data_IF_859210586864
#
_entry.id   IF_859210586864
#
_cell.length_a   1.000
_cell.length_b   1.000
_cell.length_c   1.000
_cell.angle_alpha   90.00
_cell.angle_beta   90.00
_cell.angle_gamma   90.00
#
_symmetry.space_group_name_H-M   'P 1'
#
loop_
_entity.id
_entity.type
_entity.pdbx_description
1 polymer ?
#
# COMPACT_ATOMS: atom_id res chain seq x y z
N UNK A 1 -68.93 57.81 13.50
CA UNK A 1 -68.23 58.39 14.54
C UNK A 1 -67.13 58.41 14.52
N UNK A 2 -66.45 59.47 13.47
CA UNK A 2 -65.00 61.13 14.02
C UNK A 2 -64.36 60.72 15.11
N UNK A 3 -63.19 61.32 14.51
CA UNK A 3 -62.92 62.13 14.25
C UNK A 3 -61.09 62.50 14.07
N UNK A 4 -60.89 63.10 13.34
CA UNK A 4 -59.58 63.89 13.16
C UNK A 4 -57.97 63.65 13.39
N UNK A 5 -57.36 63.98 12.23
CA UNK A 5 -56.48 64.86 11.95
C UNK A 5 -55.33 65.38 12.57
N UNK A 6 -54.17 65.68 12.22
CA UNK A 6 -53.54 66.61 12.59
C UNK A 6 -52.29 66.22 11.54
N UNK A 7 -51.96 66.97 10.87
CA UNK A 7 -50.61 67.29 10.25
C UNK A 7 -49.68 68.43 11.01
N UNK A 8 -47.96 67.96 10.60
CA UNK A 8 -46.86 68.57 11.42
C UNK A 8 -46.03 68.37 10.58
N UNK A 9 -45.66 69.54 9.89
CA UNK A 9 -44.60 69.76 8.77
C UNK A 9 -43.44 69.81 9.31
N UNK A 10 -42.40 68.70 9.41
CA UNK A 10 -40.98 69.50 9.96
C UNK A 10 -40.34 69.00 8.63
N UNK A 11 -39.62 70.10 8.19
CA UNK A 11 -38.75 70.34 7.79
C UNK A 11 -37.44 69.63 7.79
N UNK A 12 -37.23 68.73 6.42
CA UNK A 12 -35.52 67.96 6.12
C UNK A 12 -34.07 69.16 5.77
N UNK A 13 -33.74 68.90 6.56
CA UNK A 13 -32.28 69.50 6.28
C UNK A 13 -31.26 68.35 6.05
N UNK A 14 -31.26 68.46 4.52
CA UNK A 14 -30.14 67.72 4.62
C UNK A 14 -28.58 68.26 4.98
N UNK A 15 -27.91 66.73 5.37
CA UNK A 15 -26.20 67.23 5.79
C UNK A 15 -25.74 65.95 5.23
N UNK A 16 -24.83 66.57 4.07
CA UNK A 16 -24.49 65.43 3.05
C UNK A 16 -23.07 65.34 3.69
N UNK A 17 -22.84 64.15 4.75
CA UNK A 17 -21.33 63.57 4.95
C UNK A 17 -21.20 62.62 3.77
N UNK A 18 -20.00 63.32 3.41
CA UNK A 18 -18.51 62.52 2.34
C UNK A 18 -17.89 61.64 3.75
N UNK A 19 -18.25 60.51 3.45
CA UNK A 19 -17.54 59.31 3.96
C UNK A 19 -16.32 58.76 3.09
N UNK A 20 -15.26 59.19 2.98
CA UNK A 20 -13.99 58.58 2.72
C UNK A 20 -14.01 56.75 3.19
N UNK A 21 -14.27 56.31 2.35
CA UNK A 21 -14.17 54.95 2.23
C UNK A 21 -12.42 54.39 2.29
N UNK A 22 -11.73 54.53 3.33
CA UNK A 22 -10.58 54.03 3.15
C UNK A 22 -10.54 52.25 3.77
N UNK A 23 -10.58 52.25 1.82
CA UNK A 23 -10.60 50.17 1.57
C UNK A 23 -8.82 49.99 2.24
N UNK A 24 -8.91 49.62 3.69
CA UNK A 24 -7.83 48.89 4.53
C UNK A 24 -7.62 47.56 3.64
N UNK A 25 -6.64 47.21 2.77
CA UNK A 25 -6.62 46.37 2.03
C UNK A 25 -5.76 45.43 3.29
N UNK A 26 -7.01 44.53 3.96
CA UNK A 26 -6.53 43.44 4.97
C UNK A 26 -5.48 42.47 4.25
N UNK A 27 -3.95 41.95 3.58
CA UNK A 27 -3.73 41.03 3.30
C UNK A 27 -3.51 39.92 4.09
N UNK A 28 -4.29 39.30 3.67
CA UNK A 28 -5.08 37.77 4.60
C UNK A 28 -3.50 36.73 4.51
N UNK A 29 -2.91 37.56 5.83
CA UNK A 29 -1.22 36.27 5.81
C UNK A 29 -2.29 34.91 6.02
N UNK A 30 -1.82 33.78 5.22
CA UNK A 30 -3.01 32.90 5.22
C UNK A 30 -1.83 32.07 6.19
N UNK A 31 -2.81 31.35 7.19
CA UNK A 31 -2.13 30.64 8.36
C UNK A 31 -1.48 29.62 7.23
N UNK A 32 -0.25 29.65 7.51
CA UNK A 32 0.17 28.20 6.69
C UNK A 32 -0.32 26.85 7.05
N UNK A 33 -0.96 26.44 5.63
CA UNK A 33 -1.46 24.65 6.22
C UNK A 33 -0.59 23.86 6.66
N UNK A 34 -1.05 23.20 7.56
CA UNK A 34 0.07 22.23 8.33
C UNK A 34 0.33 21.52 7.51
N UNK A 35 2.13 21.33 7.36
CA UNK A 35 2.59 20.43 6.90
C UNK A 35 2.12 18.69 7.07
N UNK A 36 2.07 18.56 5.42
CA UNK A 36 2.04 17.21 5.25
C UNK A 36 2.21 16.77 6.24
N UNK A 37 1.68 15.55 6.36
CA UNK A 37 2.67 14.22 7.20
C UNK A 37 2.22 12.64 7.10
N UNK A 38 3.24 12.62 5.93
CA UNK A 38 3.23 11.03 5.48
C UNK A 38 3.76 9.93 6.93
N UNK A 39 3.12 8.62 6.79
CA UNK A 39 3.50 7.92 7.56
C UNK A 39 3.52 6.55 7.16
N UNK A 40 4.73 5.82 6.99
CA UNK A 40 4.14 4.53 6.34
C UNK A 40 4.13 3.80 8.09
N UNK A 41 3.23 2.46 7.89
CA UNK A 41 3.57 1.50 8.47
C UNK A 41 3.57 0.13 8.21
N UNK A 42 4.35 -0.93 8.08
CA UNK A 42 4.95 -2.07 7.75
C UNK A 42 4.07 -3.31 8.74
N UNK A 43 2.58 -3.49 8.23
CA UNK A 43 1.83 -4.15 8.68
C UNK A 43 1.88 -5.34 8.90
N UNK A 44 2.58 -6.36 7.98
CA UNK A 44 3.38 -7.97 7.50
C UNK A 44 4.32 -7.70 7.10
N UNK A 45 5.24 -8.62 7.12
CA UNK A 45 6.72 -8.55 6.91
C UNK A 45 7.51 -9.90 6.51
N UNK A 46 6.44 -10.81 6.44
CA UNK A 46 6.99 -11.92 6.34
C UNK A 46 6.55 -12.19 4.59
N UNK A 47 7.51 -13.05 3.98
CA UNK A 47 7.63 -13.97 2.77
C UNK A 47 6.81 -14.99 2.96
N UNK A 48 5.98 -15.60 1.88
CA UNK A 48 5.59 -16.71 1.80
C UNK A 48 6.20 -17.58 0.78
N UNK A 49 5.31 -18.94 0.79
CA UNK A 49 3.69 -18.73 0.83
C UNK A 49 3.14 -19.38 2.27
N UNK A 50 4.40 -19.54 2.99
CA UNK A 50 4.37 -20.00 4.56
C UNK A 50 4.11 -19.29 5.35
N UNK A 51 3.03 -19.87 6.29
CA UNK A 51 2.59 -18.55 7.56
C UNK A 51 3.43 -18.70 8.46
N UNK A 52 3.54 -17.52 9.15
CA UNK A 52 4.91 -17.64 10.56
C UNK A 52 3.75 -17.33 11.52
N UNK A 53 4.11 -17.96 12.77
CA UNK A 53 3.62 -17.09 14.24
C UNK A 53 3.81 -15.96 14.66
N UNK A 54 5.05 -15.41 14.16
CA UNK A 54 5.61 -14.37 14.63
C UNK A 54 5.51 -12.97 13.63
N UNK A 55 4.96 -13.09 12.65
CA UNK A 55 5.12 -12.28 11.57
C UNK A 55 3.79 -12.58 10.37
N UNK A 56 2.96 -10.96 10.18
CA UNK A 56 1.69 -11.67 9.13
C UNK A 56 2.76 -11.16 7.89
N UNK A 57 1.93 -11.78 6.51
CA UNK A 57 2.54 -11.74 5.28
C UNK A 57 2.03 -10.53 4.97
N UNK A 58 2.95 -9.85 3.51
CA UNK A 58 3.18 -8.99 2.87
C UNK A 58 2.42 -8.06 3.05
N UNK A 59 2.45 -6.82 3.59
CA UNK A 59 0.82 -5.72 3.96
C UNK A 59 1.61 -4.48 4.33
N UNK A 60 1.60 -3.53 4.25
CA UNK A 60 1.84 -2.04 4.24
C UNK A 60 0.86 -1.26 4.01
N UNK A 61 0.96 0.09 5.09
CA UNK A 61 -0.21 1.18 4.87
C UNK A 61 0.54 2.50 4.81
N UNK A 62 0.00 2.83 3.84
CA UNK A 62 0.31 4.20 3.81
C UNK A 62 -0.11 5.79 4.23
N UNK A 63 0.01 6.06 5.32
CA UNK A 63 -1.29 7.34 5.76
C UNK A 63 -0.67 8.83 5.26
N UNK A 64 -1.65 9.50 4.83
CA UNK A 64 -1.40 10.52 4.40
C UNK A 64 -2.53 11.96 4.51
N UNK A 65 -2.14 12.90 5.62
CA UNK A 65 -3.43 13.81 5.47
C UNK A 65 -4.64 12.99 6.35
N UNK A 66 -4.33 11.93 7.19
CA UNK A 66 -5.42 10.88 7.79
C UNK A 66 -6.03 10.08 6.49
N UNK A 67 -5.63 9.71 5.51
CA UNK A 67 -6.24 9.06 4.38
C UNK A 67 -4.97 7.71 4.45
N UNK A 68 -5.87 6.46 4.29
CA UNK A 68 -4.93 5.43 4.25
C UNK A 68 -5.02 4.53 2.89
N UNK A 69 -3.80 4.32 2.64
CA UNK A 69 -3.94 3.79 1.24
C UNK A 69 -2.66 2.07 1.71
N UNK A 70 -3.10 1.71 1.19
CA UNK A 70 -2.81 -0.16 1.84
C UNK A 70 -2.00 -0.41 0.20
N UNK A 71 -0.84 -1.54 0.89
CA UNK A 71 0.13 -1.79 -0.41
C UNK A 71 -0.22 -3.41 0.34
N UNK A 72 -1.02 -4.04 -0.53
CA UNK A 72 -0.10 -5.38 -0.43
C UNK A 72 -1.78 -6.12 0.97
N UNK A 73 -1.89 -7.29 0.90
CA UNK A 73 -3.06 -7.36 1.61
C UNK A 73 -2.84 -8.85 2.06
N UNK A 74 -1.11 -9.48 2.23
CA UNK A 74 -1.24 -10.96 2.59
C UNK A 74 -2.02 -11.29 4.15
N UNK A 75 -2.23 -12.34 3.90
CA UNK A 75 -2.52 -12.83 5.58
C UNK A 75 -2.27 -12.00 6.92
N UNK A 76 -3.58 -12.10 8.07
CA UNK A 76 -3.27 -10.98 8.90
C UNK A 76 -3.32 -9.64 8.51
N UNK A 77 -3.42 -9.18 7.36
CA UNK A 77 -3.82 -7.59 7.35
C UNK A 77 -4.69 -6.66 7.48
N UNK A 78 -5.95 -7.57 7.74
CA UNK A 78 -6.75 -6.62 8.67
C UNK A 78 -6.52 -6.64 9.92
N UNK A 79 -5.93 -7.45 10.47
CA UNK A 79 -5.89 -7.48 12.13
C UNK A 79 -4.79 -6.55 12.29
N UNK A 80 -3.72 -6.44 11.56
CA UNK A 80 -2.67 -5.73 11.78
C UNK A 80 -3.09 -4.62 11.73
N UNK A 81 -4.16 -3.81 10.67
CA UNK A 81 -4.47 -2.76 10.48
C UNK A 81 -5.14 -2.08 11.71
N UNK A 82 -5.46 -3.40 12.63
CA UNK A 82 -6.99 -2.90 13.77
C UNK A 82 -5.63 -2.78 14.90
N UNK A 83 -4.66 -3.66 14.75
CA UNK A 83 -3.79 -3.27 15.67
C UNK A 83 -2.44 -2.17 15.86
N UNK A 84 -2.65 -1.60 14.70
CA UNK A 84 -2.10 -0.12 14.03
C UNK A 84 -3.06 0.71 14.51
N UNK A 85 -4.46 0.59 15.07
CA UNK A 85 -5.41 1.82 15.98
C UNK A 85 -6.20 2.18 14.43
N UNK A 86 -5.73 1.60 13.23
CA UNK A 86 -6.37 2.25 11.86
C UNK A 86 -7.97 1.36 11.91
N UNK A 87 -9.46 2.50 11.88
CA UNK A 87 -10.52 1.25 11.53
C UNK A 87 -10.65 1.07 10.21
N UNK A 88 -10.71 -0.17 10.23
CA UNK A 88 -10.81 -0.74 8.85
C UNK A 88 -11.96 -0.47 7.95
N UNK A 89 -12.84 0.56 8.61
CA UNK A 89 -14.29 0.99 7.80
C UNK A 89 -13.49 2.21 7.00
N UNK A 90 -12.09 3.04 7.46
CA UNK A 90 -11.37 4.18 6.56
C UNK A 90 -10.70 3.75 5.39
N UNK A 91 -10.75 1.73 5.08
CA UNK A 91 -9.84 1.38 4.33
C UNK A 91 -10.68 1.41 2.52
N UNK A 92 -10.50 2.56 1.82
CA UNK A 92 -11.04 2.65 0.59
C UNK A 92 -9.96 2.44 -0.33
N UNK A 93 -8.67 2.24 -0.48
CA UNK A 93 -7.80 2.24 -1.62
C UNK A 93 -6.58 1.31 -0.92
N UNK A 94 -6.68 0.10 -2.27
CA UNK A 94 -5.99 -0.91 -1.93
C UNK A 94 -5.02 -1.05 -2.91
N UNK A 95 -3.66 -1.12 -3.12
CA UNK A 95 -2.50 -1.49 -4.35
C UNK A 95 -2.21 -3.28 -4.28
N UNK A 96 -2.34 -3.93 -5.28
CA UNK A 96 -1.73 -5.18 -5.06
C UNK A 96 -0.20 -5.47 -6.15
N UNK A 97 0.56 -5.62 -5.72
CA UNK A 97 1.53 -5.82 -6.46
C UNK A 97 1.69 -6.54 -7.34
N UNK A 98 1.25 -7.67 -7.26
CA UNK A 98 1.21 -9.03 -7.73
C UNK A 98 -0.07 -9.68 -7.09
N UNK A 99 -0.28 -11.04 -7.63
CA UNK A 99 -1.43 -12.40 -7.21
C UNK A 99 -1.00 -13.39 -6.60
N UNK A 100 0.22 -13.29 -6.15
CA UNK A 100 0.87 -14.78 -4.67
C UNK A 100 -0.25 -14.56 -3.79
N UNK A 101 -0.61 -15.66 -3.00
CA UNK A 101 -1.31 -15.70 -2.06
C UNK A 101 -0.81 -14.72 -0.57
N UNK A 102 0.80 -14.71 -0.49
CA UNK A 102 1.23 -13.77 0.58
C UNK A 102 1.03 -12.23 0.49
N UNK A 103 0.49 -12.14 -0.62
CA UNK A 103 0.35 -10.37 -0.83
C UNK A 103 -1.26 -10.15 -1.27
N UNK A 104 -2.44 -11.40 -1.67
CA UNK A 104 -3.29 -11.27 -1.87
C UNK A 104 -4.48 -12.41 -0.48
N UNK A 105 -3.90 -12.58 0.04
CA UNK A 105 -4.84 -14.15 1.55
C UNK A 105 -5.50 -13.24 2.10
N UNK A 106 -5.39 -12.01 2.38
CA UNK A 106 -5.89 -10.97 3.32
C UNK A 106 -6.97 -10.36 2.88
N UNK A 107 -6.91 -9.78 1.35
CA UNK A 107 -7.13 -8.99 0.61
C UNK A 107 -9.00 -8.97 0.81
N UNK A 108 -9.44 -10.25 0.65
CA UNK A 108 -10.82 -10.14 0.69
C UNK A 108 -11.39 -10.43 2.18
N UNK A 109 -11.03 -10.82 3.02
CA UNK A 109 -11.35 -10.38 4.37
C UNK A 109 -11.16 -8.81 4.93
N UNK A 110 -9.74 -8.11 4.18
CA UNK A 110 -10.03 -7.08 4.75
C UNK A 110 -11.03 -5.95 4.33
N UNK A 111 -11.52 -6.62 3.11
CA UNK A 111 -13.01 -5.96 2.08
C UNK A 111 -14.00 -6.27 2.97
N UNK A 112 -14.17 -7.52 3.17
CA UNK A 112 -15.59 -8.33 4.05
C UNK A 112 -15.73 -7.20 5.32
N UNK A 113 -14.81 -7.19 6.04
CA UNK A 113 -14.72 -6.94 7.34
C UNK A 113 -14.56 -4.91 7.32
N UNK A 114 -14.02 -4.53 6.32
CA UNK A 114 -14.63 -2.83 6.14
C UNK A 114 -15.55 -2.74 5.74
N UNK A 115 -16.30 -3.68 5.09
CA UNK A 115 -17.79 -3.18 4.41
C UNK A 115 -18.53 -3.88 5.64
N UNK A 116 -18.34 -4.62 6.95
CA UNK A 116 -18.94 -5.11 8.06
C UNK A 116 -19.50 -3.75 9.21
N UNK A 117 -17.99 -3.03 8.52
CA UNK A 117 -17.98 -1.77 9.70
C UNK A 117 -18.80 -0.66 9.26
N UNK A 118 -19.82 -1.01 8.21
CA UNK A 118 -21.15 0.12 7.64
C UNK A 118 -20.55 0.84 6.64
N UNK A 119 -19.41 0.73 6.16
CA UNK A 119 -18.64 1.45 4.68
C UNK A 119 -19.97 1.13 3.97
N UNK A 120 -20.49 2.22 3.33
CA UNK A 120 -20.90 2.67 1.69
C UNK A 120 -20.32 2.98 0.69
N UNK A 121 -18.94 4.16 1.23
CA UNK A 121 -17.88 4.29 0.50
C UNK A 121 -17.57 3.05 -0.56
N UNK A 122 -17.25 3.16 -1.41
CA UNK A 122 -16.38 2.20 -2.40
C UNK A 122 -15.33 2.04 -1.69
N UNK A 123 -14.33 1.03 -2.61
CA UNK A 123 -13.20 0.42 -2.23
C UNK A 123 -12.68 -0.19 -2.93
N UNK A 124 -11.42 0.45 -3.16
CA UNK A 124 -11.09 0.54 -4.87
C UNK A 124 -9.63 -0.51 -5.14
N UNK A 125 -9.43 -1.13 -5.54
CA UNK A 125 -8.48 -2.16 -5.19
C UNK A 125 -7.72 -1.87 -6.69
N UNK A 126 -6.15 -1.20 -6.97
CA UNK A 126 -5.21 -0.83 -8.44
C UNK A 126 -4.49 -2.60 -7.92
N UNK A 127 -4.16 -3.19 -9.42
CA UNK A 127 -3.44 -4.28 -9.40
C UNK A 127 -3.44 -4.53 -10.48
N UNK A 128 -2.24 -5.62 -10.99
CA UNK A 128 -1.89 -5.93 -12.64
C UNK A 128 -2.94 -6.47 -12.83
N UNK A 129 -3.09 -6.92 -14.09
CA UNK A 129 -4.43 -7.46 -14.78
C UNK A 129 -4.73 -8.90 -14.08
N UNK A 130 -6.05 -9.10 -14.50
CA UNK A 130 -7.07 -9.77 -13.49
C UNK A 130 -7.41 -9.61 -12.07
N UNK A 131 -6.74 -8.70 -11.78
CA UNK A 131 -7.46 -7.98 -10.26
C UNK A 131 -8.98 -7.64 -10.26
N UNK A 132 -9.50 -7.21 -11.57
CA UNK A 132 -10.70 -7.23 -11.30
C UNK A 132 -11.64 -8.58 -11.02
N UNK A 133 -11.27 -9.64 -11.57
CA UNK A 133 -11.41 -10.97 -11.46
C UNK A 133 -11.24 -11.47 -10.15
N UNK A 134 -10.05 -11.36 -9.21
CA UNK A 134 -9.77 -11.86 -8.15
C UNK A 134 -11.13 -10.88 -7.20
N UNK A 135 -11.14 -9.73 -7.46
CA UNK A 135 -12.27 -8.90 -6.39
C UNK A 135 -13.55 -9.39 -7.14
N UNK A 136 -14.24 -9.28 -8.00
CA UNK A 136 -15.43 -10.45 -8.26
C UNK A 136 -15.19 -11.94 -7.36
N UNK A 137 -14.09 -12.85 -7.69
CA UNK A 137 -14.19 -13.69 -6.85
C UNK A 137 -13.87 -13.75 -5.33
N UNK A 138 -13.76 -12.69 -4.36
CA UNK A 138 -13.79 -11.80 -3.24
C UNK A 138 -15.20 -11.44 -2.78
N UNK A 139 -15.70 -10.92 -3.69
CA UNK A 139 -17.17 -10.67 -3.63
C UNK A 139 -18.12 -11.93 -3.65
N UNK A 140 -18.18 -12.99 -4.11
CA UNK A 140 -18.47 -14.22 -4.69
C UNK A 140 -18.20 -15.38 -3.02
N UNK A 141 -17.05 -14.76 -2.41
CA UNK A 141 -17.10 -15.84 -1.58
C UNK A 141 -17.02 -15.53 -0.15
N UNK A 142 -17.51 -14.06 -0.03
CA UNK A 142 -18.16 -13.19 1.14
C UNK A 142 -19.97 -13.42 0.95
N UNK A 143 -20.45 -13.19 -0.44
CA UNK A 143 -22.03 -13.19 -0.57
C UNK A 143 -23.01 -13.99 0.61
N UNK A 144 -22.36 -15.14 1.22
CA UNK A 144 -23.17 -15.71 1.66
C UNK A 144 -23.67 -15.14 2.98
N UNK A 145 -22.04 -14.65 3.63
CA UNK A 145 -21.98 -13.73 5.08
C UNK A 145 -22.39 -12.53 4.64
N UNK A 146 -22.72 -12.09 3.60
CA UNK A 146 -22.97 -10.51 2.99
C UNK A 146 -24.43 -10.84 3.41
N UNK A 147 -25.08 -11.84 3.09
CA UNK A 147 -26.45 -11.78 2.50
C UNK A 147 -27.37 -12.03 4.12
N UNK A 148 -26.61 -12.66 5.13
CA UNK A 148 -26.99 -13.03 6.60
C UNK A 148 -27.09 -11.70 7.19
N UNK A 149 -25.89 -11.10 7.07
CA UNK A 149 -25.29 -9.84 7.87
C UNK A 149 -26.91 -8.57 6.90
N UNK A 150 -27.06 -8.61 6.00
CA UNK A 150 -28.19 -7.79 5.60
C UNK A 150 -29.63 -8.22 5.85
N UNK A 151 -29.75 -9.74 6.06
CA UNK A 151 -31.41 -9.80 6.95
C UNK A 151 -31.06 -9.71 8.54
N UNK A 152 -29.73 -9.55 9.15
CA UNK A 152 -29.90 -9.16 10.79
C UNK A 152 -30.03 -8.19 10.59
N UNK A 153 -30.24 -7.14 9.41
CA UNK A 153 -30.45 -5.36 9.91
C UNK A 153 -29.24 -4.59 9.74
N UNK A 154 -28.97 -3.57 9.62
CA UNK A 154 -27.92 -2.46 9.78
C UNK A 154 -27.09 -2.48 8.95
N UNK A 155 -27.16 -3.57 7.43
CA UNK A 155 -26.44 -3.08 6.63
C UNK A 155 -27.42 -3.39 5.16
N UNK A 156 -27.46 -2.04 4.29
CA UNK A 156 -28.43 -1.79 3.50
C UNK A 156 -27.79 -1.81 2.08
N UNK A 157 -26.61 -1.70 2.12
CA UNK A 157 -25.93 -1.67 0.50
C UNK A 157 -24.87 -3.05 0.41
N UNK A 158 -25.44 -3.76 -0.61
CA UNK A 158 -24.75 -4.99 -1.06
C UNK A 158 -23.31 -5.08 -1.26
N UNK A 159 -22.77 -6.21 -0.50
CA UNK A 159 -20.82 -5.79 -0.95
C UNK A 159 -20.57 -6.24 -2.24
N UNK A 160 -21.00 -5.98 -3.21
CA UNK A 160 -21.29 -6.23 -4.91
C UNK A 160 -21.09 -5.00 -5.03
N UNK A 161 -21.77 -3.82 -4.80
CA UNK A 161 -21.50 -2.35 -4.84
C UNK A 161 -21.25 -1.57 -4.14
N UNK A 162 -19.99 -2.08 -3.08
CA UNK A 162 -18.76 -1.77 -2.60
C UNK A 162 -17.68 -1.53 -2.85
N UNK A 163 -17.37 -2.86 -3.82
CA UNK A 163 -15.84 -3.59 -4.23
C UNK A 163 -15.54 -3.59 -5.60
N UNK A 164 -14.53 -2.75 -5.89
CA UNK A 164 -14.30 -2.52 -7.18
C UNK A 164 -12.60 -2.94 -7.61
N UNK A 165 -12.34 -3.61 -8.43
CA UNK A 165 -11.30 -3.91 -9.35
C UNK A 165 -10.86 -3.42 -10.04
N UNK A 166 -9.28 -2.91 -10.16
CA UNK A 166 -9.53 -2.05 -11.42
C UNK A 166 -7.45 -2.64 -11.79
N UNK A 167 -8.00 -3.63 -13.08
CA UNK A 167 -6.75 -3.62 -14.02
C UNK A 167 -5.61 -2.68 -14.40
N UNK A 168 -4.73 -2.56 -14.08
CA UNK A 168 -3.66 -1.19 -14.08
C UNK A 168 -2.52 -1.78 -15.23
N UNK A 169 -1.96 -1.12 -15.75
CA UNK A 169 -0.51 -1.14 -16.52
C UNK A 169 0.68 -0.27 -15.79
N UNK A 170 1.63 -0.26 -16.34
CA UNK A 170 2.48 0.94 -16.52
C UNK A 170 2.16 2.30 -15.89
N UNK A 171 2.72 3.03 -15.69
CA UNK A 171 2.67 4.50 -15.83
C UNK A 171 1.82 5.05 -14.63
N UNK A 172 1.40 6.63 -14.16
CA UNK A 172 0.28 7.00 -13.53
C UNK A 172 -0.98 6.14 -13.12
N UNK A 173 -1.21 5.21 -11.93
CA UNK A 173 -2.13 4.55 -12.39
C UNK A 173 -2.99 4.83 -11.22
N UNK A 174 -3.06 5.80 -10.21
CA UNK A 174 -3.61 6.40 -9.01
C UNK A 174 -3.55 8.02 -9.02
N UNK A 175 -4.07 8.81 -9.01
CA UNK A 175 -3.87 10.36 -7.91
C UNK A 175 -5.34 10.93 -7.19
N UNK A 176 -4.95 11.35 -6.28
CA UNK A 176 -6.22 12.18 -5.63
C UNK A 176 -4.79 13.71 -5.26
N UNK A 177 -5.44 14.07 -4.31
CA UNK A 177 -5.12 15.36 -3.67
C UNK A 177 -3.71 15.32 -2.40
N UNK A 178 -3.45 14.08 -2.20
CA UNK A 178 -2.38 13.27 -1.62
C UNK A 178 -1.35 12.88 -1.52
N UNK A 179 -1.68 11.83 -2.41
CA UNK A 179 -0.60 10.85 -3.56
C UNK A 179 -1.13 10.81 -4.81
N UNK A 180 -0.22 10.52 -5.37
CA UNK A 180 0.33 9.95 -6.82
C UNK A 180 1.25 8.72 -7.42
N UNK A 181 0.43 7.61 -7.34
CA UNK A 181 1.11 6.35 -7.80
C UNK A 181 1.64 5.99 -9.08
N UNK A 182 2.95 5.78 -9.56
CA UNK A 182 3.37 5.57 -10.44
C UNK A 182 3.79 3.97 -10.29
N UNK A 183 3.27 3.06 -11.52
CA UNK A 183 3.59 1.89 -11.44
C UNK A 183 4.90 1.44 -12.43
N UNK A 184 5.88 0.39 -12.02
CA UNK A 184 6.75 -0.46 -13.58
C UNK A 184 6.31 -1.84 -13.69
N UNK A 185 6.27 -2.37 -14.30
CA UNK A 185 6.68 -3.87 -14.24
C UNK A 185 7.68 -3.69 -14.04
N UNK A 186 8.00 -5.15 -13.31
CA UNK A 186 8.94 -5.51 -12.42
C UNK A 186 9.47 -6.94 -12.83
N UNK A 187 10.83 -7.83 -12.39
CA UNK A 187 11.02 -8.93 -13.07
C UNK A 187 10.69 -9.90 -12.29
N UNK A 188 9.71 -9.97 -11.42
CA UNK A 188 8.96 -11.19 -10.74
C UNK A 188 9.19 -12.58 -11.71
N UNK A 189 8.00 -12.44 -12.47
CA UNK A 189 7.94 -13.43 -13.35
C UNK A 189 8.43 -13.22 -14.78
N UNK A 190 9.76 -13.13 -14.63
CA UNK A 190 10.71 -12.94 -16.18
C UNK A 190 11.35 -14.20 -16.40
N UNK A 191 11.37 -14.95 -15.22
CA UNK A 191 11.65 -16.45 -15.08
C UNK A 191 10.51 -17.35 -15.87
N UNK A 192 9.72 -16.74 -16.51
CA UNK A 192 8.53 -18.13 -16.60
C UNK A 192 9.07 -18.08 -18.18
N UNK A 193 8.91 -19.01 -18.75
CA UNK A 193 8.66 -19.46 -20.28
C UNK A 193 7.55 -20.37 -20.95
N UNK A 194 7.74 -20.75 -21.91
CA UNK A 194 6.77 -21.82 -22.57
C UNK A 194 5.34 -20.67 -22.74
N UNK A 195 3.99 -21.42 -22.48
CA UNK A 195 2.64 -20.59 -22.29
C UNK A 195 2.70 -19.93 -20.92
N UNK A 196 3.44 -20.00 -19.91
CA UNK A 196 3.94 -18.89 -18.80
C UNK A 196 4.03 -17.44 -19.53
N UNK A 197 5.11 -17.80 -19.72
CA UNK A 197 5.94 -16.54 -20.18
C UNK A 197 5.01 -15.49 -20.79
N UNK A 198 5.31 -14.27 -19.83
CA UNK A 198 4.53 -12.65 -20.45
C UNK A 198 2.88 -12.69 -19.80
N UNK A 199 2.83 -13.70 -19.22
CA UNK A 199 1.09 -14.07 -18.76
C UNK A 199 0.78 -13.27 -17.55
N UNK A 200 2.12 -12.97 -16.64
CA UNK A 200 1.99 -13.13 -15.50
C UNK A 200 2.26 -11.62 -14.69
N UNK A 201 1.82 -10.37 -14.24
CA UNK A 201 2.45 -9.22 -14.28
C UNK A 201 2.60 -9.46 -12.79
N UNK A 202 3.97 -8.57 -12.52
CA UNK A 202 4.23 -7.93 -10.94
C UNK A 202 4.61 -6.47 -11.34
N UNK A 203 4.30 -5.74 -10.30
CA UNK A 203 4.64 -4.09 -10.35
C UNK A 203 5.17 -3.69 -8.91
N UNK A 204 5.88 -2.88 -9.48
CA UNK A 204 6.59 -1.99 -8.31
C UNK A 204 6.07 -0.71 -7.97
N UNK A 205 5.79 -0.14 -7.03
CA UNK A 205 5.17 1.49 -7.09
C UNK A 205 6.00 2.65 -6.43
N UNK A 206 5.47 3.30 -6.53
CA UNK A 206 6.33 4.42 -6.15
C UNK A 206 5.34 5.74 -5.86
N UNK A 207 5.24 5.93 -4.44
CA UNK A 207 4.19 6.63 -4.33
C UNK A 207 4.80 8.58 -3.92
N UNK A 208 4.85 9.08 -4.24
CA UNK A 208 4.58 10.47 -4.29
C UNK A 208 4.01 11.07 -3.40
N UNK A 209 4.22 11.97 -2.24
CA UNK A 209 3.55 12.86 -1.11
C UNK A 209 3.87 13.98 -1.19
N UNK A 210 2.84 15.13 -0.65
CA UNK A 210 3.50 16.05 -0.16
C UNK A 210 5.09 16.24 0.24
N UNK A 211 5.31 15.57 1.24
CA UNK A 211 6.66 15.74 2.04
C UNK A 211 7.84 14.78 2.04
N UNK A 212 7.60 13.29 1.29
CA UNK A 212 8.27 12.12 0.78
C UNK A 212 8.02 11.10 -0.14
N UNK A 213 8.80 10.43 -0.78
CA UNK A 213 8.78 9.99 -1.88
C UNK A 213 9.14 8.28 -1.21
N UNK A 214 7.76 7.19 -1.08
CA UNK A 214 8.60 6.11 -1.00
C UNK A 214 7.86 5.03 -1.91
N UNK A 215 9.04 3.87 -2.16
CA UNK A 215 8.86 2.87 -3.22
C UNK A 215 9.04 1.50 -2.92
N UNK A 216 7.74 1.24 -2.82
CA UNK A 216 7.97 -0.68 -3.28
C UNK A 216 8.14 -1.14 -4.14
N UNK A 217 8.90 -2.37 -4.00
CA UNK A 217 9.78 -2.95 -4.85
C UNK A 217 8.53 -4.41 -5.51
N UNK A 218 7.96 -4.05 -4.46
CA UNK A 218 7.22 -5.82 -4.77
C UNK A 218 8.09 -6.55 -4.91
N UNK A 219 7.10 -7.91 -4.62
CA UNK A 219 8.65 -9.21 -4.88
C UNK A 219 8.88 -8.65 -6.61
N UNK A 220 10.42 -9.06 -6.66
CA UNK A 220 11.41 -8.91 -7.93
C UNK A 220 12.87 -9.28 -7.88
N UNK A 221 13.24 -9.95 -9.20
CA UNK A 221 14.90 -9.83 -9.74
C UNK A 221 15.29 -8.75 -9.73
N UNK A 222 16.43 -8.51 -10.16
CA UNK A 222 16.72 -7.15 -10.50
C UNK A 222 16.23 -7.04 -12.00
N UNK A 223 16.06 -5.36 -11.75
CA UNK A 223 15.44 -4.79 -12.58
C UNK A 223 16.07 -3.25 -12.81
N UNK A 224 16.16 -3.03 -14.17
CA UNK A 224 16.52 -1.62 -14.58
C UNK A 224 15.31 -0.61 -14.42
N UNK A 225 13.99 -1.18 -14.57
CA UNK A 225 12.79 0.19 -14.54
C UNK A 225 12.68 0.59 -13.02
N UNK A 226 12.50 -0.85 -12.16
CA UNK A 226 12.40 -0.89 -10.78
C UNK A 226 13.91 0.38 -10.01
N UNK A 227 15.02 0.24 -10.57
CA UNK A 227 16.02 1.05 -10.00
C UNK A 227 16.02 2.43 -10.53
N UNK A 228 15.37 2.88 -12.04
CA UNK A 228 14.73 4.10 -12.32
C UNK A 228 13.84 4.46 -11.59
N UNK A 229 12.48 3.56 -11.31
CA UNK A 229 11.38 4.60 -10.31
C UNK A 229 11.79 4.29 -9.40
N UNK A 230 13.04 3.91 -8.51
CA UNK A 230 13.34 4.20 -6.82
C UNK A 230 14.11 5.13 -6.95
N UNK A 231 14.51 6.17 -7.98
CA UNK A 231 15.32 7.55 -7.87
C UNK A 231 15.03 8.63 -6.98
N UNK A 232 15.83 8.80 -6.04
CA UNK A 232 16.09 9.78 -5.11
C UNK A 232 14.44 9.71 -4.12
N UNK A 233 13.88 8.09 -4.14
CA UNK A 233 13.28 7.90 -2.87
C UNK A 233 13.56 8.51 -1.32
N UNK A 234 12.91 8.63 -0.46
CA UNK A 234 13.50 8.84 0.96
C UNK A 234 13.26 7.42 1.65
N UNK A 235 12.55 6.81 1.37
CA UNK A 235 12.08 5.17 1.99
C UNK A 235 12.02 4.08 0.47
N UNK A 236 12.64 3.34 0.33
CA UNK A 236 12.74 1.88 -0.59
C UNK A 236 12.19 0.62 0.30
N UNK A 237 11.04 0.02 0.36
CA UNK A 237 10.64 -0.82 0.85
C UNK A 237 11.25 -1.72 -0.42
N UNK A 238 11.82 -2.78 0.22
CA UNK A 238 12.48 -3.18 -0.80
C UNK A 238 12.70 -4.85 -0.51
N UNK A 239 11.63 -5.90 -1.00
CA UNK A 239 11.31 -7.15 -0.41
C UNK A 239 13.24 -7.91 -0.31
N UNK A 240 13.15 -8.75 -0.12
CA UNK A 240 14.06 -9.51 1.09
C UNK A 240 14.23 -10.57 0.67
N UNK A 241 14.57 -12.03 -0.25
CA UNK A 241 14.69 -13.22 -0.08
C UNK A 241 16.63 -13.74 0.00
N UNK A 242 15.75 -14.55 0.89
CA UNK A 242 17.59 -15.46 1.05
C UNK A 242 16.89 -17.08 0.72
N UNK A 243 17.22 -17.72 -1.20
CA UNK A 243 17.17 -18.80 -1.96
C UNK A 243 17.83 -19.58 -0.99
N UNK A 244 18.76 -19.61 -0.30
CA UNK A 244 19.82 -20.60 0.85
C UNK A 244 18.45 -20.84 1.78
N UNK A 245 18.11 -20.02 2.53
CA UNK A 245 17.43 -19.85 3.82
C UNK A 245 16.00 -21.20 3.47
N UNK A 246 15.52 -20.34 2.16
CA UNK A 246 14.81 -21.31 1.81
C UNK A 246 14.57 -22.42 1.41
N UNK A 247 15.71 -23.21 0.55
CA UNK A 247 15.49 -24.50 0.63
C UNK A 247 16.44 -25.34 1.87
N UNK A 248 16.73 -24.64 2.91
CA UNK A 248 17.10 -24.88 4.03
C UNK A 248 15.99 -25.40 4.95
N UNK A 249 15.09 -24.63 5.06
CA UNK A 249 13.42 -24.68 5.63
C UNK A 249 12.92 -25.74 5.08
N UNK A 250 13.15 -26.40 3.69
CA UNK A 250 12.34 -27.07 2.83
C UNK A 250 12.73 -28.05 2.70
N UNK A 251 14.64 -28.18 3.66
CA UNK A 251 14.69 -29.50 3.77
C UNK A 251 14.88 -29.93 5.12
N UNK A 252 14.50 -28.96 6.24
CA UNK A 252 14.17 -29.22 8.01
C UNK A 252 12.93 -29.81 7.89
N UNK A 253 11.73 -29.78 7.35
CA UNK A 253 10.73 -30.06 6.97
C UNK A 253 10.46 -31.20 6.46
N UNK A 254 11.09 -32.13 5.39
CA UNK A 254 11.27 -32.90 4.61
C UNK A 254 10.35 -32.83 3.02
N UNK A 255 10.04 -31.40 2.52
CA UNK A 255 9.43 -30.74 1.55
C UNK A 255 10.61 -31.00 0.81
N UNK A 256 11.54 -30.69 0.50
CA UNK A 256 12.74 -30.80 -0.47
C UNK A 256 13.03 -32.20 -0.99
N UNK A 257 13.02 -33.29 0.15
CA UNK A 257 13.70 -34.61 -0.43
C UNK A 257 12.43 -35.50 -1.09
N UNK A 258 10.98 -35.09 -0.88
CA UNK A 258 9.94 -35.50 -1.12
C UNK A 258 9.74 -35.09 -2.70
N UNK A 259 10.25 -33.71 -3.47
CA UNK A 259 10.29 -33.28 -4.54
C UNK A 259 11.21 -33.88 -5.72
N UNK A 260 10.86 -33.92 -6.70
CA UNK A 260 11.51 -34.28 -7.63
C UNK A 260 12.94 -33.17 -8.18
N UNK A 261 13.89 -33.85 -9.01
CA UNK A 261 14.90 -32.66 -9.43
C UNK A 261 14.18 -31.46 -10.14
N UNK A 262 13.07 -31.96 -11.09
CA UNK A 262 12.73 -31.07 -11.71
C UNK A 262 11.98 -29.94 -10.83
N UNK A 263 11.20 -30.22 -9.83
CA UNK A 263 10.68 -29.02 -8.99
C UNK A 263 11.93 -28.68 -8.32
N UNK A 264 12.43 -29.14 -7.90
CA UNK A 264 13.84 -28.26 -6.94
C UNK A 264 14.75 -27.08 -7.77
N UNK A 265 14.61 -27.84 -8.67
CA UNK A 265 15.07 -26.87 -10.09
C UNK A 265 14.28 -25.37 -10.12
N UNK A 266 12.83 -25.84 -10.42
CA UNK A 266 11.99 -24.84 -10.49
C UNK A 266 11.71 -24.04 -9.15
N UNK A 267 12.13 -24.27 -8.02
CA UNK A 267 12.04 -23.37 -6.34
C UNK A 267 13.24 -22.76 -6.77
N UNK A 268 14.33 -23.11 -7.13
CA UNK A 268 15.39 -22.78 -7.18
C UNK A 268 15.65 -21.29 -8.38
N UNK A 269 14.87 -21.46 -9.53
CA UNK A 269 14.79 -20.48 -10.26
C UNK A 269 14.04 -19.50 -10.08
N UNK A 270 12.52 -19.67 -9.59
CA UNK A 270 11.87 -18.93 -8.67
C UNK A 270 12.68 -18.06 -7.67
N UNK A 271 13.16 -18.94 -6.74
CA UNK A 271 14.27 -18.19 -5.95
C UNK A 271 15.12 -17.22 -6.02
N UNK A 272 15.62 -17.49 -6.84
CA UNK A 272 17.29 -16.85 -7.85
C UNK A 272 16.81 -15.70 -8.66
N UNK A 273 16.26 -15.69 -9.48
CA UNK A 273 15.67 -15.33 -10.90
C UNK A 273 14.38 -14.11 -10.83
N UNK A 274 13.28 -14.64 -9.93
CA UNK A 274 12.10 -13.76 -9.34
C UNK A 274 12.20 -12.81 -8.36
N UNK A 275 13.42 -13.16 -6.99
CA UNK A 275 13.95 -12.46 -6.09
C UNK A 275 15.02 -11.73 -6.30
N UNK A 276 15.23 -10.75 -5.22
CA UNK A 276 16.56 -9.98 -5.16
C UNK A 276 17.30 -10.47 -4.13
N UNK A 277 18.72 -10.81 -4.35
CA UNK A 277 19.19 -10.80 -3.35
C UNK A 277 19.87 -9.57 -2.45
N UNK A 278 20.58 -9.73 -1.65
CA UNK A 278 21.01 -8.79 -0.40
C UNK A 278 22.30 -7.72 -1.31
N UNK A 279 23.36 -7.64 -2.44
CA UNK A 279 24.31 -7.76 -2.95
C UNK A 279 23.66 -6.28 -3.33
N UNK A 280 22.30 -7.26 -4.91
CA UNK A 280 21.79 -6.43 -5.84
C UNK A 280 20.75 -5.68 -4.79
N UNK A 281 19.88 -5.46 -4.07
CA UNK A 281 19.36 -4.63 -3.06
C UNK A 281 20.29 -3.65 -2.99
N UNK A 282 21.50 -3.38 -2.47
CA UNK A 282 22.81 -2.21 -2.07
C UNK A 282 23.11 -1.84 -2.63
N UNK A 283 23.10 -2.43 -4.45
CA UNK A 283 23.94 -1.92 -5.42
C UNK A 283 22.69 -0.73 -6.33
N UNK A 284 21.33 -1.48 -6.25
CA UNK A 284 20.16 -0.92 -6.89
C UNK A 284 19.83 0.35 -5.92
N UNK A 285 20.02 0.41 -4.76
CA UNK A 285 20.10 1.31 -3.55
C UNK A 285 20.75 2.24 -3.68
N UNK A 286 21.76 2.06 -4.15
CA UNK A 286 23.10 3.35 -4.58
C UNK A 286 23.05 3.52 -5.84
N UNK A 287 23.00 2.89 -6.90
CA UNK A 287 22.18 3.80 -8.23
C UNK A 287 21.11 4.50 -8.50
N UNK A 288 19.87 4.22 -7.25
CA UNK A 288 18.81 4.96 -7.49
C UNK A 288 19.40 6.07 -6.50
N UNK A 289 20.48 6.30 -5.98
CA UNK A 289 20.44 7.25 -4.74
C UNK A 289 19.35 7.16 -4.05
N UNK A 290 18.86 6.64 -3.15
CA UNK A 290 17.91 6.09 -2.61
C UNK A 290 18.13 6.42 -0.81
N UNK A 291 17.57 7.14 0.10
CA UNK A 291 17.91 7.49 1.34
C UNK A 291 18.20 6.78 2.25
N UNK A 292 16.77 5.71 2.30
CA UNK A 292 16.79 4.42 3.32
C UNK A 292 16.35 3.67 2.60
N UNK A 293 16.89 2.41 3.04
CA UNK A 293 16.14 0.56 2.44
C UNK A 293 15.83 -0.13 3.68
N UNK A 294 14.37 -0.41 3.80
CA UNK A 294 13.55 -0.98 4.52
C UNK A 294 13.64 -2.28 3.96
N UNK A 295 14.81 -3.58 4.69
CA UNK A 295 14.31 -4.67 4.37
C UNK A 295 12.80 -5.54 4.62
N UNK A 296 11.94 -5.96 3.79
CA UNK A 296 10.42 -6.66 4.56
C UNK A 296 10.41 -7.64 3.34
N UNK A 297 9.27 -8.59 3.33
CA UNK A 297 9.19 -9.63 2.96
C UNK A 297 10.50 -10.47 3.20
N UNK A 298 10.46 -10.80 4.64
CA UNK A 298 11.71 -11.71 5.17
C UNK A 298 11.19 -13.10 4.94
N UNK A 299 12.33 -14.01 4.06
CA UNK A 299 12.25 -15.13 4.15
C UNK A 299 12.81 -15.36 5.60
N UNK A 300 12.40 -16.88 6.22
CA UNK A 300 12.07 -16.90 7.17
C UNK A 300 13.85 -17.91 7.71
N UNK A 301 14.79 -17.43 8.25
CA UNK A 301 15.88 -17.64 8.38
C UNK A 301 15.65 -18.67 9.43
N UNK A 302 16.62 -19.90 9.33
CA UNK A 302 16.74 -21.37 9.59
C UNK A 302 17.16 -21.35 11.27
N UNK A 303 16.68 -21.62 12.31
CA UNK A 303 17.35 -21.10 14.14
C UNK A 303 17.25 -19.87 14.53
N UNK A 304 17.11 -18.95 14.03
CA UNK A 304 17.47 -17.74 14.38
C UNK A 304 16.43 -16.79 13.79
N UNK A 305 16.02 -15.79 14.34
CA UNK A 305 15.19 -14.07 13.99
C UNK A 305 16.06 -12.85 13.71
N UNK A 306 17.35 -13.32 13.99
CA UNK A 306 18.49 -11.93 13.79
C UNK A 306 18.44 -11.82 12.52
N UNK A 307 17.94 -10.81 11.96
CA UNK A 307 18.44 -10.57 10.12
C UNK A 307 19.55 -9.30 10.51
N UNK A 308 20.03 -9.23 11.62
CA UNK A 308 21.28 -8.07 11.16
C UNK A 308 22.50 -8.77 10.30
N UNK A 309 22.70 -9.61 10.03
CA UNK A 309 23.47 -10.30 8.69
C UNK A 309 23.18 -9.52 7.36
N UNK A 310 22.07 -9.68 6.98
CA UNK A 310 21.49 -9.12 6.34
C UNK A 310 21.56 -7.82 5.89
N UNK A 311 20.99 -7.00 6.88
CA UNK A 311 21.18 -5.24 6.81
C UNK A 311 22.78 -4.97 6.49
N UNK A 312 24.03 -6.08 7.55
CA UNK A 312 25.08 -5.70 7.27
C UNK A 312 25.75 -6.41 5.63
N UNK A 313 25.05 -6.92 5.25
CA UNK A 313 25.51 -7.27 3.48
C UNK A 313 25.60 -6.32 2.71
N UNK A 314 23.80 -5.45 2.88
CA UNK A 314 23.18 -4.61 1.86
C UNK A 314 24.07 -3.36 2.43
N UNK A 315 24.92 -2.98 3.41
CA UNK A 315 25.42 -2.10 3.68
C UNK A 315 27.07 -1.91 3.09
N UNK A 316 27.73 -3.25 2.55
CA UNK A 316 28.74 -3.37 1.91
C UNK A 316 28.54 -2.61 0.88
N UNK A 317 27.19 -2.66 0.21
CA UNK A 317 26.81 -2.30 -1.21
C UNK A 317 26.14 -0.72 -1.40
N UNK A 318 25.91 0.02 0.18
CA UNK A 318 24.62 0.91 -0.12
C UNK A 318 25.22 2.17 1.67
N UNK A 319 25.65 3.21 1.20
CA UNK A 319 26.33 3.94 2.20
C UNK A 319 25.05 4.39 2.84
N UNK A 320 23.96 4.40 2.57
CA UNK A 320 22.57 5.20 3.16
C UNK A 320 22.12 4.25 4.58
N UNK A 321 21.08 4.53 4.92
CA UNK A 321 20.08 4.09 6.49
C UNK A 321 20.30 2.29 5.87
N UNK A 322 19.99 1.30 6.43
CA UNK A 322 19.40 0.04 6.22
C UNK A 322 18.40 -0.35 7.66
N UNK A 323 16.88 -0.56 7.55
CA UNK A 323 16.54 -1.34 8.37
C UNK A 323 15.88 -2.31 8.08
N UNK A 324 16.22 -3.18 9.20
CA UNK A 324 14.88 -4.39 9.51
C UNK A 324 13.45 -4.37 9.57
N UNK A 325 12.25 -4.44 8.66
CA UNK A 325 11.44 -4.24 9.01
C UNK A 325 10.77 -5.43 9.79
N UNK A 326 9.79 -4.88 10.84
CA UNK A 326 9.02 -5.47 11.65
C UNK A 326 7.49 -5.15 11.46
N UNK A 327 6.94 -6.23 12.06
CA UNK A 327 5.47 -6.02 12.05
C UNK A 327 5.05 -4.89 12.88
N UNK A 328 4.17 -3.54 12.40
CA UNK A 328 3.85 -2.37 13.00
C UNK A 328 4.90 -1.68 13.13
N UNK A 329 6.14 -1.47 12.48
CA UNK A 329 7.22 -0.51 12.64
C UNK A 329 6.75 0.72 11.81
N UNK A 330 7.21 2.28 12.51
CA UNK A 330 6.68 2.82 11.59
C UNK A 330 7.65 3.99 11.49
N UNK A 331 7.64 4.66 10.17
CA UNK A 331 8.86 5.30 9.25
C UNK A 331 8.08 6.70 9.32
#
# INVERSE_FOLDING_TARGET
>A
MQNRSSLLLTTLISISVISLSHESMAQSRGVPSPKAVTRLITLGTASGPSTRPDRAQSSNVVTVNGTHYVVDAGDGAARRLAEAGIDLGEIGIIFVTHHHDDHTAGLGTLMSLAWDRQRTKPIHVYGPPRTEELVKAAVQYFAISAEIRIADGGRTVPIAQVFFGHDVGSGVIYQDANIKVTAVENSHFAFHDGPASGKYKSYSYRFETPDRVIVFTGDTGTSDAVTELAKGADLLVAETSSSEDRKQAMINDGRWQAMTPSEQAGIMRQATQGHMNLVDIGKMATRANVKTVVLSHLTQRVGTDDYTPWAEEVKKHFSGQVLIAKDLMRF
#
